data_IF_893685872563
#
_entry.id   IF_893685872563
#
_cell.length_a   1.000
_cell.length_b   1.000
_cell.length_c   1.000
_cell.angle_alpha   90.00
_cell.angle_beta   90.00
_cell.angle_gamma   90.00
#
_symmetry.space_group_name_H-M   'P 1'
#
loop_
_entity.id
_entity.type
_entity.pdbx_description
1 polymer ?
#
# COMPACT_ATOMS: atom_id res chain seq x y z
N UNK A 1 -23.20 22.38 -45.33
CA UNK A 1 -22.47 21.82 -45.21
C UNK A 1 -21.93 21.71 -42.74
N UNK A 2 -22.04 23.37 -42.96
CA UNK A 2 -21.63 23.25 -41.17
C UNK A 2 -23.21 22.30 -40.21
N UNK A 3 -24.07 22.98 -40.88
CA UNK A 3 -25.23 22.82 -39.62
C UNK A 3 -25.79 20.73 -39.18
N UNK A 4 -24.52 20.30 -40.47
CA UNK A 4 -24.62 18.75 -40.57
C UNK A 4 -23.87 17.95 -39.54
N UNK A 5 -22.71 19.21 -39.33
CA UNK A 5 -21.37 18.84 -38.36
C UNK A 5 -22.04 18.63 -37.09
N UNK A 6 -22.60 20.05 -36.70
CA UNK A 6 -23.23 20.42 -35.48
C UNK A 6 -24.52 19.15 -34.83
N UNK A 7 -24.99 18.67 -35.97
CA UNK A 7 -25.91 17.48 -35.47
C UNK A 7 -25.40 15.89 -35.14
N UNK A 8 -24.13 15.48 -35.92
CA UNK A 8 -23.35 14.81 -35.08
C UNK A 8 -22.43 14.80 -34.19
N UNK A 9 -22.23 16.47 -33.57
CA UNK A 9 -21.48 16.48 -32.47
C UNK A 9 -22.31 15.78 -31.10
N UNK A 10 -23.13 15.94 -31.05
CA UNK A 10 -23.94 15.36 -30.18
C UNK A 10 -24.22 14.27 -29.71
N UNK A 11 -24.69 13.40 -30.44
CA UNK A 11 -24.14 11.85 -30.82
C UNK A 11 -22.96 11.93 -30.77
N UNK A 12 -21.90 12.04 -30.65
CA UNK A 12 -20.19 11.97 -30.41
C UNK A 12 -20.36 11.99 -29.03
N UNK A 13 -20.52 13.08 -28.39
CA UNK A 13 -20.77 13.31 -26.96
C UNK A 13 -21.54 12.01 -26.45
N UNK A 14 -22.72 11.93 -26.71
CA UNK A 14 -23.37 10.67 -25.87
C UNK A 14 -22.83 9.41 -25.97
N UNK A 15 -21.90 8.91 -27.22
CA UNK A 15 -21.47 7.83 -27.61
C UNK A 15 -20.22 7.68 -26.54
N UNK A 16 -19.53 8.92 -26.35
CA UNK A 16 -18.25 9.01 -25.80
C UNK A 16 -18.58 8.54 -23.91
N UNK A 17 -19.53 9.30 -23.30
CA UNK A 17 -20.35 9.32 -22.13
C UNK A 17 -20.47 7.68 -21.97
N UNK A 18 -21.20 6.81 -23.30
CA UNK A 18 -21.32 5.46 -22.57
C UNK A 18 -20.30 4.77 -22.67
N UNK A 19 -19.27 4.74 -23.54
CA UNK A 19 -17.63 4.16 -23.51
C UNK A 19 -17.32 4.92 -22.11
N UNK A 20 -17.12 5.98 -21.54
CA UNK A 20 -16.27 6.02 -19.77
C UNK A 20 -17.58 5.35 -19.27
N UNK A 21 -18.82 5.50 -19.07
CA UNK A 21 -19.59 4.67 -18.07
C UNK A 21 -19.01 3.34 -17.92
N UNK A 22 -19.31 2.28 -19.19
CA UNK A 22 -18.76 1.22 -19.26
C UNK A 22 -17.57 0.51 -18.57
N UNK A 23 -16.51 1.60 -18.60
CA UNK A 23 -14.90 1.10 -18.07
C UNK A 23 -15.08 1.41 -16.56
N UNK A 24 -16.00 2.37 -16.26
CA UNK A 24 -16.00 2.88 -14.38
C UNK A 24 -16.54 1.06 -14.09
N UNK A 25 -17.24 0.65 -14.41
CA UNK A 25 -18.08 -0.64 -14.02
C UNK A 25 -16.85 -1.30 -14.03
N UNK A 26 -16.23 -1.80 -14.32
CA UNK A 26 -14.85 -2.67 -14.36
C UNK A 26 -13.52 -2.48 -13.22
N UNK A 27 -14.28 -1.38 -12.25
CA UNK A 27 -13.47 -1.28 -11.21
C UNK A 27 -13.39 -2.41 -10.27
N UNK A 28 -12.29 -3.63 -10.38
CA UNK A 28 -11.77 -4.53 -9.40
C UNK A 28 -11.57 -4.23 -8.18
N UNK A 29 -12.41 -4.26 -7.14
CA UNK A 29 -12.14 -3.52 -5.59
C UNK A 29 -10.84 -4.58 -5.44
N UNK A 30 -9.37 -4.33 -5.18
CA UNK A 30 -8.65 -5.04 -4.42
C UNK A 30 -9.08 -6.14 -3.07
N UNK A 31 -9.41 -7.32 -2.85
CA UNK A 31 -9.54 -7.53 -1.74
C UNK A 31 -8.50 -7.39 -0.63
N UNK A 32 -9.29 -6.45 0.47
CA UNK A 32 -8.62 -6.65 1.70
C UNK A 32 -8.41 -7.44 2.10
N UNK A 33 -6.67 -8.19 2.09
CA UNK A 33 -6.40 -9.13 2.79
C UNK A 33 -6.36 -8.65 4.12
N UNK A 34 -7.50 -9.29 4.90
CA UNK A 34 -7.38 -9.35 6.45
C UNK A 34 -6.37 -10.36 7.33
N UNK A 35 -5.61 -9.45 8.13
CA UNK A 35 -4.81 -10.27 8.68
C UNK A 35 -5.35 -10.54 10.05
N UNK A 36 -5.35 -11.21 10.53
CA UNK A 36 -6.32 -12.07 12.18
C UNK A 36 -4.91 -12.59 12.43
N UNK A 37 -3.74 -12.33 13.30
CA UNK A 37 -2.95 -13.23 14.12
C UNK A 37 -3.35 -12.98 15.47
N UNK A 38 -2.86 -14.20 15.59
CA UNK A 38 -3.10 -14.07 17.30
C UNK A 38 -1.36 -14.42 18.04
N UNK A 39 -1.03 -12.70 18.75
CA UNK A 39 0.13 -12.95 19.35
C UNK A 39 0.51 -12.18 20.28
N UNK A 40 1.16 -12.95 21.35
CA UNK A 40 1.25 -12.39 22.68
C UNK A 40 2.91 -11.79 22.99
N UNK A 41 3.32 -10.65 22.76
CA UNK A 41 4.62 -10.56 23.12
C UNK A 41 4.36 -10.23 24.74
N UNK A 42 5.78 -11.00 25.53
CA UNK A 42 5.95 -10.71 26.55
C UNK A 42 7.68 -9.78 27.17
N UNK A 43 7.75 -8.93 27.40
CA UNK A 43 9.27 -8.32 27.31
C UNK A 43 9.65 -8.35 29.10
N UNK A 44 10.70 -9.07 28.79
CA UNK A 44 11.60 -9.08 30.17
C UNK A 44 12.20 -7.64 30.82
N UNK A 45 12.81 -7.70 32.01
CA UNK A 45 13.27 -6.74 32.27
C UNK A 45 14.42 -5.88 31.32
N UNK A 46 15.04 -6.17 30.47
CA UNK A 46 16.00 -5.99 29.16
C UNK A 46 15.42 -5.24 28.47
N UNK A 47 14.14 -5.31 28.16
CA UNK A 47 13.09 -5.30 27.14
C UNK A 47 13.45 -6.37 25.93
N UNK A 48 13.99 -7.78 26.12
CA UNK A 48 13.88 -8.87 24.98
C UNK A 48 12.63 -9.29 24.80
N UNK A 49 11.89 -9.40 23.72
CA UNK A 49 10.89 -9.89 23.83
C UNK A 49 10.30 -11.54 23.78
N UNK A 50 9.89 -12.21 24.58
CA UNK A 50 9.47 -13.59 24.39
C UNK A 50 8.25 -13.11 23.51
N UNK A 51 8.27 -14.04 22.49
CA UNK A 51 6.60 -14.23 21.58
C UNK A 51 6.17 -15.21 21.72
N UNK A 52 4.82 -15.01 21.38
CA UNK A 52 3.97 -16.52 21.50
C UNK A 52 3.37 -16.26 20.22
N UNK A 53 2.81 -17.66 19.69
CA UNK A 53 1.69 -17.56 18.87
C UNK A 53 1.61 -19.16 18.44
N UNK A 54 0.09 -18.97 17.81
CA UNK A 54 -0.73 -20.65 17.30
C UNK A 54 0.00 -20.96 16.40
N UNK A 55 0.39 -20.38 15.10
CA UNK A 55 1.11 -20.52 13.91
C UNK A 55 2.42 -19.90 14.06
N UNK A 56 2.99 -19.71 13.39
CA UNK A 56 4.46 -19.65 12.56
C UNK A 56 4.19 -18.19 12.09
N UNK A 57 3.19 -18.08 11.17
CA UNK A 57 2.35 -16.53 10.98
C UNK A 57 2.35 -15.94 11.91
N UNK A 58 1.86 -15.96 13.31
CA UNK A 58 1.70 -15.43 14.26
C UNK A 58 3.34 -14.84 14.57
N UNK A 59 3.65 -15.62 15.09
CA UNK A 59 5.14 -15.57 16.07
C UNK A 59 5.71 -14.93 14.67
N UNK A 60 6.13 -14.97 13.36
CA UNK A 60 6.57 -14.39 13.00
C UNK A 60 6.50 -12.56 12.47
N UNK A 61 5.05 -12.32 12.93
CA UNK A 61 4.44 -10.95 12.83
C UNK A 61 4.90 -10.42 14.34
N UNK A 62 4.72 -11.22 15.00
CA UNK A 62 5.14 -10.83 16.69
C UNK A 62 6.61 -10.00 16.80
N UNK A 63 7.27 -11.34 15.89
CA UNK A 63 9.03 -10.61 15.65
C UNK A 63 8.64 -9.56 14.95
N UNK A 64 8.22 -9.36 14.05
CA UNK A 64 8.56 -8.07 13.25
C UNK A 64 8.23 -6.62 14.01
N UNK A 65 7.03 -6.88 14.63
CA UNK A 65 6.27 -6.00 15.75
C UNK A 65 7.45 -5.52 16.14
N UNK A 66 8.25 -6.98 17.24
CA UNK A 66 9.02 -6.79 18.48
C UNK A 66 9.75 -5.39 17.98
N UNK A 67 10.89 -6.06 16.36
CA UNK A 67 11.77 -5.16 16.06
C UNK A 67 11.55 -3.55 15.49
N UNK A 68 9.85 -3.93 15.34
CA UNK A 68 9.71 -2.52 14.66
C UNK A 68 9.63 -1.52 16.01
N UNK A 69 9.20 -1.85 17.09
CA UNK A 69 8.96 -1.09 18.49
C UNK A 69 10.92 -0.64 18.53
N UNK A 70 11.65 -1.61 18.50
CA UNK A 70 12.69 -1.19 18.97
C UNK A 70 13.64 -0.24 18.28
N UNK A 71 13.52 -0.33 17.22
CA UNK A 71 14.46 0.61 16.34
C UNK A 71 13.94 0.84 14.79
N UNK A 72 12.39 1.09 14.83
CA UNK A 72 11.65 1.61 13.74
C UNK A 72 12.30 2.45 12.63
N UNK A 73 13.10 3.67 12.73
CA UNK A 73 13.55 4.80 12.03
C UNK A 73 15.08 4.27 10.85
N UNK A 74 15.80 3.06 11.54
CA UNK A 74 16.77 2.41 11.30
C UNK A 74 16.30 1.00 10.07
N UNK A 75 14.99 0.44 10.63
CA UNK A 75 14.39 -0.19 9.68
C UNK A 75 14.02 0.38 8.31
N UNK A 76 12.91 1.63 8.94
CA UNK A 76 12.58 2.61 7.91
C UNK A 76 13.80 2.69 6.69
N UNK A 77 14.06 3.73 7.13
CA UNK A 77 15.58 4.17 6.64
C UNK A 77 15.95 3.01 5.59
N UNK A 78 16.58 2.10 5.89
CA UNK A 78 17.47 0.63 5.05
C UNK A 78 16.36 0.24 4.36
N UNK A 79 14.58 0.40 4.56
CA UNK A 79 13.83 -0.12 3.58
C UNK A 79 13.64 0.63 2.42
N UNK A 80 14.12 2.24 2.46
CA UNK A 80 13.55 3.24 2.19
C UNK A 80 15.11 2.92 1.01
N UNK A 81 16.01 2.79 1.20
CA UNK A 81 16.93 3.23 0.94
C UNK A 81 17.87 1.64 0.06
N UNK A 82 17.08 0.64 0.17
CA UNK A 82 17.02 -0.96 -0.30
C UNK A 82 15.86 -0.26 -1.77
N UNK A 83 15.05 0.17 -1.76
CA UNK A 83 14.29 0.84 -2.33
C UNK A 83 14.31 1.68 -3.48
N UNK A 84 15.83 1.92 -3.40
CA UNK A 84 16.27 3.66 -4.09
C UNK A 84 15.23 4.68 -3.82
N UNK A 85 14.32 5.02 -2.86
CA UNK A 85 13.50 5.60 -3.07
C UNK A 85 13.94 6.43 -1.58
N UNK A 86 14.70 6.73 -0.83
CA UNK A 86 15.12 7.53 0.51
C UNK A 86 14.85 8.88 0.30
N UNK A 87 15.45 9.39 -0.87
CA UNK A 87 15.33 11.23 -1.43
C UNK A 87 14.15 11.44 -1.49
N UNK A 88 12.83 10.26 -1.12
CA UNK A 88 11.28 10.96 -1.29
C UNK A 88 10.69 10.93 -0.04
N UNK A 89 11.86 11.37 1.30
CA UNK A 89 11.80 11.88 2.81
C UNK A 89 12.47 12.38 3.18
N UNK A 90 14.07 12.11 2.54
CA UNK A 90 15.05 12.59 2.89
C UNK A 90 15.47 13.89 2.01
N UNK A 91 15.34 13.94 0.75
CA UNK A 91 15.39 15.46 -0.60
C UNK A 91 16.83 14.60 -1.21
N UNK A 92 17.06 15.86 -1.74
CA UNK A 92 18.62 15.73 -2.35
C UNK A 92 19.35 14.72 -2.68
N UNK A 93 20.27 15.34 -0.99
CA UNK A 93 21.61 14.30 -0.15
C UNK A 93 21.04 12.74 -0.61
N UNK A 94 20.15 11.79 -0.45
CA UNK A 94 19.66 11.04 -0.42
C UNK A 94 19.28 10.04 -2.32
N UNK A 95 20.14 11.19 -2.97
CA UNK A 95 19.22 10.88 -4.59
C UNK A 95 20.23 9.46 -4.76
N UNK A 96 19.90 8.56 -5.53
CA UNK A 96 20.92 7.69 -6.29
C UNK A 96 21.94 8.09 -7.29
#
# INVERSE_FOLDING_TARGET
MIKIFKKYTRLFIVIGIVLIISNISNLKTIPKKVYDYEVVIHRDKWGVPHIYGNTDEDVAYGLAYSHAEDDFDTIFEILLASRGISASINGKESAP
#
